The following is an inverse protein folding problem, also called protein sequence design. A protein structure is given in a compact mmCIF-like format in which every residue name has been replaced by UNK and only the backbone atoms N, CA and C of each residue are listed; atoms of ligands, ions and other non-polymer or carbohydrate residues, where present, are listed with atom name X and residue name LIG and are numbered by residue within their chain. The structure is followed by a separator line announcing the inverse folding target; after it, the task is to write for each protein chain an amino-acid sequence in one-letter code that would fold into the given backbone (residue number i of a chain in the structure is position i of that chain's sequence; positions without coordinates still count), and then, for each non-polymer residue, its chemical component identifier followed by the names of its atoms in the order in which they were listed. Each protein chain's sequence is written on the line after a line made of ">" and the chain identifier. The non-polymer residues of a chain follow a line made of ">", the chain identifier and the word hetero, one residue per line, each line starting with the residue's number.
data_IF_275989484470
#
_entry.id   IF_275989484470
#
_cell.length_a   1.000
_cell.length_b   1.000
_cell.length_c   1.000
_cell.angle_alpha   90.00
_cell.angle_beta   90.00
_cell.angle_gamma   90.00
#
_symmetry.space_group_name_H-M   'P 1'
#
loop_
_entity.id
_entity.type
_entity.pdbx_description
1 polymer ?
#
# COMPACT_ATOMS: atom_id res chain seq x y z
N UNK A 1 -24.17 -61.50 -1.28
CA UNK A 1 -24.10 -60.55 -2.64
C UNK A 1 -24.30 -59.08 -2.58
N UNK A 2 -25.67 -58.64 -1.85
CA UNK A 2 -26.11 -57.30 -2.08
C UNK A 2 -24.69 -55.90 -0.50
N UNK A 3 -23.92 -57.20 0.12
CA UNK A 3 -23.55 -56.20 0.93
C UNK A 3 -22.20 -55.71 0.35
N UNK A 4 -21.73 -56.39 -0.43
CA UNK A 4 -20.02 -56.46 -0.82
C UNK A 4 -20.22 -55.07 -2.35
N UNK A 5 -21.55 -55.20 -2.90
CA UNK A 5 -21.46 -53.86 -3.84
C UNK A 5 -21.66 -52.51 -3.13
N UNK A 6 -22.47 -52.42 -2.06
CA UNK A 6 -22.58 -51.32 -1.41
C UNK A 6 -20.88 -50.83 -0.88
N UNK A 7 -20.60 -51.62 -0.09
CA UNK A 7 -18.79 -51.54 -0.07
C UNK A 7 -18.04 -51.09 -1.23
N UNK A 8 -18.28 -51.58 -2.35
CA UNK A 8 -17.67 -51.09 -3.57
C UNK A 8 -17.88 -50.46 -4.07
N UNK A 9 -19.27 -49.11 -3.85
CA UNK A 9 -19.60 -48.40 -3.95
C UNK A 9 -19.16 -46.84 -2.89
N UNK A 10 -19.14 -47.30 -1.78
CA UNK A 10 -18.50 -46.35 -0.76
C UNK A 10 -17.19 -46.50 -1.04
N UNK A 11 -16.48 -47.60 -1.21
CA UNK A 11 -15.18 -47.39 -1.55
C UNK A 11 -14.50 -46.39 -2.78
N UNK A 12 -15.44 -46.27 -3.84
CA UNK A 12 -15.45 -45.69 -5.30
C UNK A 12 -15.99 -44.38 -5.14
N UNK A 13 -16.64 -44.30 -4.28
CA UNK A 13 -17.29 -42.53 -3.92
C UNK A 13 -15.97 -41.74 -2.86
N UNK A 14 -14.80 -42.93 -2.17
CA UNK A 14 -13.69 -42.02 -1.80
C UNK A 14 -13.01 -41.90 -1.98
N UNK A 15 -12.34 -42.69 -3.36
CA UNK A 15 -11.27 -42.58 -4.55
C UNK A 15 -11.54 -41.59 -5.40
N UNK A 16 -12.55 -41.03 -5.78
CA UNK A 16 -13.03 -39.71 -6.34
C UNK A 16 -12.72 -38.39 -5.87
N UNK A 17 -12.39 -37.96 -4.47
CA UNK A 17 -12.14 -37.03 -3.37
C UNK A 17 -10.26 -37.34 -3.34
N UNK A 18 -9.49 -38.32 -4.30
CA UNK A 18 -7.57 -38.36 -4.10
C UNK A 18 -7.10 -37.28 -5.03
N UNK A 19 -7.60 -36.26 -5.75
CA UNK A 19 -7.20 -35.42 -6.82
C UNK A 19 -7.45 -34.03 -6.83
N UNK A 20 -7.57 -33.51 -5.28
CA UNK A 20 -7.39 -32.39 -4.59
C UNK A 20 -5.97 -31.90 -4.54
N UNK A 21 -5.41 -31.59 -5.51
CA UNK A 21 -4.29 -31.22 -6.18
C UNK A 21 -3.87 -29.96 -5.27
N UNK A 22 -3.33 -29.86 -3.76
CA UNK A 22 -2.79 -28.94 -2.95
C UNK A 22 -1.58 -28.29 -3.30
N UNK A 23 -1.38 -27.27 -3.34
CA UNK A 23 -0.34 -26.30 -3.29
C UNK A 23 0.23 -25.53 -2.59
N UNK A 24 1.62 -25.55 -2.05
CA UNK A 24 1.93 -24.59 -1.31
C UNK A 24 3.22 -24.21 -1.41
N UNK A 25 2.90 -22.38 -2.16
CA UNK A 25 4.57 -21.55 -3.02
C UNK A 25 5.35 -20.73 -1.64
N UNK A 26 6.53 -21.60 -1.70
CA UNK A 26 7.26 -20.57 -1.44
C UNK A 26 7.50 -19.23 -2.25
N UNK A 27 7.50 -17.92 -1.90
CA UNK A 27 7.84 -16.71 -2.50
C UNK A 27 8.77 -16.07 -2.01
N UNK A 28 9.17 -14.71 -2.93
CA UNK A 28 9.89 -13.76 -2.28
C UNK A 28 10.32 -12.50 -3.24
N UNK A 29 10.91 -11.76 -2.08
CA UNK A 29 11.47 -10.27 -2.88
C UNK A 29 12.82 -9.98 -2.29
N UNK A 30 13.54 -10.12 -2.41
CA UNK A 30 14.68 -9.37 -1.80
C UNK A 30 15.34 -7.82 -3.03
N UNK A 31 15.13 -6.76 -2.20
CA UNK A 31 15.67 -5.13 -2.85
C UNK A 31 16.54 -4.90 -1.87
N UNK A 32 17.72 -4.29 -2.88
CA UNK A 32 18.65 -3.62 -2.02
C UNK A 32 19.45 -2.92 -2.44
N UNK A 33 20.05 -1.90 -2.19
CA UNK A 33 20.89 -0.63 -2.31
C UNK A 33 21.01 0.15 -1.53
N UNK A 34 21.96 1.44 -2.55
CA UNK A 34 22.69 2.36 -1.66
C UNK A 34 21.23 3.82 -2.26
N UNK A 35 21.54 4.68 -0.94
CA UNK A 35 20.85 5.29 -1.19
C UNK A 35 21.42 6.80 -0.66
N UNK A 36 21.15 8.10 -1.18
CA UNK A 36 21.21 9.02 -0.96
C UNK A 36 20.44 9.65 -0.85
N UNK A 37 20.03 11.06 -0.06
CA UNK A 37 19.52 12.04 0.59
C UNK A 37 20.38 13.19 0.88
N UNK A 38 20.01 14.17 0.14
CA UNK A 38 21.50 15.58 0.39
C UNK A 38 20.28 16.34 1.71
N UNK A 39 19.18 15.91 2.25
CA UNK A 39 18.76 16.74 3.28
C UNK A 39 17.91 15.73 4.35
N UNK A 40 18.39 14.91 4.46
CA UNK A 40 18.05 14.06 6.36
C UNK A 40 17.62 15.10 7.31
N UNK A 41 16.88 15.68 7.91
CA UNK A 41 17.25 16.97 9.05
C UNK A 41 18.15 17.72 9.33
N UNK A 42 18.75 17.89 8.19
CA UNK A 42 19.51 18.80 7.71
C UNK A 42 21.06 18.52 7.25
N UNK A 43 21.54 17.08 7.58
CA UNK A 43 22.41 16.38 6.84
C UNK A 43 22.12 15.90 5.73
N UNK A 44 23.36 15.84 5.07
CA UNK A 44 23.70 14.55 3.95
C UNK A 44 23.36 13.69 4.54
N UNK A 45 22.83 12.14 3.89
CA UNK A 45 22.93 10.53 4.10
C UNK A 45 23.30 9.72 3.04
N UNK A 46 24.10 9.08 3.13
CA UNK A 46 24.56 8.14 2.33
C UNK A 46 24.35 6.79 3.07
N UNK A 47 23.72 5.99 2.09
CA UNK A 47 23.57 4.33 3.04
C UNK A 47 22.90 3.31 2.88
N UNK A 48 22.82 1.99 3.25
CA UNK A 48 22.15 1.34 2.43
C UNK A 48 20.78 1.42 2.86
N UNK A 49 19.52 0.56 2.17
CA UNK A 49 18.29 0.82 2.13
C UNK A 49 17.79 -0.44 1.37
N UNK A 50 16.82 -1.03 2.75
CA UNK A 50 15.74 -2.16 1.97
C UNK A 50 14.49 -2.18 1.56
N UNK A 51 14.09 -2.35 0.41
CA UNK A 51 12.94 -2.51 0.10
C UNK A 51 12.36 -1.13 -0.56
N UNK A 52 13.25 -0.54 -1.35
CA UNK A 52 12.68 0.75 -1.93
C UNK A 52 12.15 0.59 -3.28
N UNK A 53 12.45 -0.49 -4.27
CA UNK A 53 11.76 -0.70 -5.22
C UNK A 53 10.51 -1.10 -4.83
N UNK A 54 10.81 -2.21 -4.27
CA UNK A 54 9.69 -3.05 -3.77
C UNK A 54 9.91 -3.73 -2.34
N UNK A 55 9.00 -3.44 -1.36
CA UNK A 55 9.42 -3.85 0.26
C UNK A 55 9.94 -5.43 0.13
N UNK A 56 11.33 -5.43 0.63
CA UNK A 56 11.63 -6.49 0.90
C UNK A 56 10.74 -7.36 2.12
N UNK A 57 10.71 -9.00 1.09
CA UNK A 57 9.57 -10.07 1.70
C UNK A 57 9.80 -11.52 1.24
N UNK A 58 9.29 -12.11 2.29
CA UNK A 58 8.76 -13.67 2.08
C UNK A 58 7.49 -14.03 2.42
N UNK A 59 7.06 -15.14 1.64
CA UNK A 59 5.76 -15.43 2.08
C UNK A 59 5.18 -16.87 1.11
N UNK A 60 4.42 -17.47 1.81
CA UNK A 60 3.94 -19.04 1.99
C UNK A 60 2.43 -18.31 1.13
N UNK A 61 2.08 -18.94 -0.10
CA UNK A 61 0.58 -19.27 -0.81
C UNK A 61 0.24 -20.62 -0.77
N UNK A 62 -0.68 -20.81 0.02
CA UNK A 62 -1.42 -22.17 -0.90
C UNK A 62 -2.64 -22.15 -1.48
N UNK A 63 -3.12 -23.25 -1.91
CA UNK A 63 -4.15 -23.50 -2.73
C UNK A 63 -4.36 -24.61 -2.78
N UNK A 64 -5.78 -25.02 -2.28
CA UNK A 64 -6.30 -26.30 -2.11
C UNK A 64 -7.82 -26.20 -2.73
N UNK A 65 -7.91 -27.40 -4.04
CA UNK A 65 -9.24 -27.78 -4.97
C UNK A 65 -10.09 -28.06 -3.86
N UNK A 66 -11.34 -27.57 -3.49
CA UNK A 66 -12.69 -28.01 -2.80
C UNK A 66 -13.43 -28.80 -3.78
N UNK A 67 -13.27 -29.10 -5.32
CA UNK A 67 -14.18 -29.68 -6.14
C UNK A 67 -14.92 -28.43 -6.51
N UNK A 68 -15.46 -28.79 -7.39
CA UNK A 68 -16.71 -28.13 -8.26
C UNK A 68 -16.25 -26.32 -8.60
N UNK A 69 -15.19 -25.85 -8.54
CA UNK A 69 -14.32 -24.70 -8.89
C UNK A 69 -14.48 -24.00 -7.92
N UNK A 70 -14.92 -24.25 -6.49
CA UNK A 70 -14.41 -24.14 -5.08
C UNK A 70 -12.97 -24.44 -4.40
N UNK A 71 -12.48 -23.36 -4.08
CA UNK A 71 -10.71 -23.70 -3.31
C UNK A 71 -10.76 -23.15 -2.07
N UNK A 72 -10.27 -23.79 -0.88
CA UNK A 72 -9.47 -22.86 -0.50
C UNK A 72 -8.16 -22.17 -0.25
N UNK A 73 -7.70 -21.00 -0.44
CA UNK A 73 -6.60 -20.53 -0.03
C UNK A 73 -6.35 -19.66 1.00
N UNK A 74 -4.34 -19.67 1.03
CA UNK A 74 -4.14 -18.86 2.47
C UNK A 74 -2.82 -17.89 1.33
N UNK A 75 -3.07 -17.27 2.13
CA UNK A 75 -1.57 -16.22 2.36
C UNK A 75 -0.73 -15.78 3.55
N UNK A 76 0.28 -16.06 3.61
CA UNK A 76 1.01 -15.63 4.80
C UNK A 76 2.18 -14.58 4.31
N UNK A 77 2.93 -13.51 4.52
CA UNK A 77 3.48 -12.55 4.21
C UNK A 77 4.20 -11.81 5.08
N UNK A 78 5.51 -11.88 5.24
CA UNK A 78 6.65 -11.42 6.12
C UNK A 78 6.72 -10.03 5.32
N UNK A 79 7.25 -9.17 5.61
CA UNK A 79 8.50 -7.93 5.24
C UNK A 79 9.36 -8.30 6.19
N UNK A 80 10.77 -7.56 5.93
CA UNK A 80 11.90 -7.40 6.69
C UNK A 80 13.24 -6.71 5.56
N UNK A 81 13.68 -6.23 7.00
CA UNK A 81 14.62 -4.95 6.17
C UNK A 81 15.54 -6.27 6.15
N UNK A 82 16.54 -6.00 4.99
CA UNK A 82 17.59 -6.66 4.66
C UNK A 82 18.56 -6.72 5.29
N UNK A 83 19.25 -5.19 5.68
CA UNK A 83 20.67 -4.48 6.43
C UNK A 83 20.72 -5.22 7.62
N UNK A 84 19.57 -5.66 8.13
CA UNK A 84 19.08 -5.61 9.87
C UNK A 84 18.66 -6.83 10.22
N UNK A 85 18.48 -7.57 9.35
CA UNK A 85 17.51 -8.85 9.46
C UNK A 85 15.99 -8.75 10.19
N UNK A 86 15.83 -7.61 10.91
CA UNK A 86 14.80 -7.02 11.21
C UNK A 86 13.61 -7.09 10.79
N UNK A 87 12.00 -7.87 11.31
CA UNK A 87 10.97 -8.15 10.72
C UNK A 87 10.50 -6.30 10.52
N UNK A 88 9.47 -5.98 9.08
CA UNK A 88 8.67 -5.14 9.16
C UNK A 88 7.34 -5.27 9.74
N UNK A 89 6.55 -4.00 8.95
CA UNK A 89 5.31 -3.44 9.67
C UNK A 89 5.43 -3.44 11.22
N UNK A 90 6.51 -2.88 11.72
CA UNK A 90 6.06 -2.73 13.26
C UNK A 90 6.71 -3.80 14.27
N UNK A 91 7.27 -4.91 13.25
CA UNK A 91 7.91 -6.45 14.26
C UNK A 91 6.75 -7.58 13.87
N UNK A 92 5.83 -7.43 13.15
CA UNK A 92 5.09 -8.55 12.54
C UNK A 92 5.20 -9.97 12.04
N UNK A 93 5.47 -10.85 12.57
CA UNK A 93 5.58 -11.78 10.93
C UNK A 93 5.41 -12.14 10.44
N UNK A 94 3.94 -11.74 10.19
CA UNK A 94 3.14 -12.13 9.02
C UNK A 94 2.82 -10.78 8.87
N UNK A 95 3.34 -9.86 8.66
CA UNK A 95 2.50 -8.02 8.89
C UNK A 95 2.59 -7.21 7.25
N UNK A 96 2.43 -7.94 6.83
CA UNK A 96 2.25 -7.37 5.00
C UNK A 96 0.98 -8.23 4.53
N UNK A 97 0.79 -9.68 4.71
CA UNK A 97 -0.53 -10.39 4.61
C UNK A 97 -0.63 -11.53 5.38
N UNK A 98 -1.50 -11.99 6.46
CA UNK A 98 -2.16 -13.09 6.56
C UNK A 98 -3.43 -13.56 6.78
N UNK A 99 -3.81 -14.07 5.85
CA UNK A 99 -5.55 -14.61 5.59
C UNK A 99 -5.47 -16.02 5.30
N UNK A 100 -6.57 -16.67 5.20
CA UNK A 100 -7.73 -17.31 4.76
C UNK A 100 -8.79 -17.52 4.01
N UNK A 101 -9.34 -17.84 3.15
CA UNK A 101 -10.49 -18.24 2.34
C UNK A 101 -10.72 -18.73 0.87
N UNK A 102 -11.89 -18.74 0.71
CA UNK A 102 -12.74 -19.24 -0.42
C UNK A 102 -12.57 -18.55 -1.66
N UNK A 103 -12.46 -19.41 -2.53
CA UNK A 103 -12.12 -18.82 -4.21
C UNK A 103 -13.39 -19.53 -4.72
N UNK A 104 -13.94 -19.23 -6.04
CA UNK A 104 -15.22 -19.81 -6.74
C UNK A 104 -14.82 -19.14 -7.54
N UNK A 105 -16.11 -19.58 -9.32
CA UNK A 105 -16.20 -18.47 -10.08
C UNK A 105 -16.79 -17.32 -10.43
N UNK A 106 -17.66 -17.09 -8.86
CA UNK A 106 -18.19 -15.95 -8.45
C UNK A 106 -17.69 -14.88 -7.67
N UNK A 107 -16.00 -15.63 -7.24
CA UNK A 107 -15.29 -14.23 -6.43
C UNK A 107 -14.84 -15.40 -5.26
N UNK A 108 -14.04 -13.87 -5.23
CA UNK A 108 -12.92 -14.77 -3.41
C UNK A 108 -13.35 -13.89 -2.23
N UNK A 109 -14.04 -14.35 -0.82
CA UNK A 109 -13.99 -14.18 0.08
C UNK A 109 -13.18 -14.55 0.93
N UNK A 110 -12.16 -13.78 1.36
CA UNK A 110 -10.54 -13.76 2.20
C UNK A 110 -10.97 -12.75 3.75
N UNK A 111 -10.43 -13.63 4.55
CA UNK A 111 -11.12 -13.45 6.42
C UNK A 111 -9.16 -13.21 6.76
N UNK A 112 -9.02 -11.85 7.41
CA UNK A 112 -7.30 -11.68 8.00
C UNK A 112 -6.92 -10.57 7.81
N UNK A 113 -5.54 -10.36 8.04
CA UNK A 113 -4.77 -8.89 8.01
C UNK A 113 -4.83 -9.11 6.05
N UNK A 114 -4.99 -8.15 5.60
CA UNK A 114 -4.86 -7.36 3.96
C UNK A 114 -4.82 -5.99 3.85
N UNK A 115 -5.08 -6.26 2.26
CA UNK A 115 -4.99 -4.50 2.01
C UNK A 115 -6.18 -3.93 1.57
N UNK A 116 -6.85 -2.79 1.51
CA UNK A 116 -7.97 -1.94 1.52
C UNK A 116 -7.74 -2.01 -0.42
N UNK A 117 -9.41 -0.82 -0.79
CA UNK A 117 -9.43 -1.67 -2.25
C UNK A 117 -8.92 -0.77 -2.66
N UNK A 118 -8.60 0.75 -2.27
CA UNK A 118 -7.52 1.84 -2.86
C UNK A 118 -6.55 1.18 -3.55
N UNK A 119 -5.41 0.37 -2.73
CA UNK A 119 -3.99 -0.18 -2.61
C UNK A 119 -4.86 -1.48 -4.08
N UNK A 120 -5.43 -2.08 -4.01
CA UNK A 120 -5.92 -3.01 -4.66
C UNK A 120 -6.43 -2.65 -6.25
N UNK A 121 -7.09 -1.51 -6.01
CA UNK A 121 -7.73 -0.56 -7.60
C UNK A 121 -7.17 0.53 -8.18
N UNK A 122 -6.19 1.27 -7.27
CA UNK A 122 -5.77 2.60 -7.40
C UNK A 122 -4.32 2.50 -7.71
N UNK A 123 -3.81 1.82 -6.39
CA UNK A 123 -2.16 1.74 -6.31
C UNK A 123 -1.33 1.68 -7.54
N UNK A 124 -1.59 0.13 -7.94
CA UNK A 124 -1.10 0.10 -9.23
C UNK A 124 -0.95 1.14 -10.31
N UNK A 125 -1.30 2.23 -10.48
CA UNK A 125 -1.54 3.06 -11.07
C UNK A 125 -0.60 4.05 -10.40
N UNK A 126 -0.06 4.15 -9.95
CA UNK A 126 0.99 5.08 -9.14
C UNK A 126 2.20 5.05 -9.85
N UNK A 127 3.20 6.03 -9.63
CA UNK A 127 4.43 5.73 -10.15
C UNK A 127 4.86 4.82 -9.06
N UNK A 128 4.83 5.10 -7.82
CA UNK A 128 5.59 4.10 -6.63
C UNK A 128 5.49 2.86 -7.37
N UNK A 129 4.46 2.38 -7.32
CA UNK A 129 3.98 1.01 -7.56
C UNK A 129 4.52 0.23 -8.87
N UNK A 130 4.66 1.23 -9.71
CA UNK A 130 5.36 0.76 -10.90
C UNK A 130 6.52 0.71 -11.78
N UNK A 131 7.42 1.70 -11.01
CA UNK A 131 8.82 1.92 -11.28
C UNK A 131 9.88 2.63 -10.22
N UNK A 132 9.14 3.44 -9.60
CA UNK A 132 9.38 4.63 -8.71
C UNK A 132 9.90 4.39 -7.80
N UNK A 133 9.19 3.04 -6.77
CA UNK A 133 9.23 2.81 -5.41
C UNK A 133 8.84 3.64 -4.49
N UNK A 134 9.07 3.34 -3.26
CA UNK A 134 8.32 4.35 -2.24
C UNK A 134 8.63 5.18 -1.95
N UNK A 135 9.75 5.85 -2.80
CA UNK A 135 10.38 7.07 -2.47
C UNK A 135 9.96 8.42 -3.77
N UNK A 136 8.83 7.62 -4.49
CA UNK A 136 8.74 8.38 -5.70
C UNK A 136 6.98 8.22 -5.46
N UNK A 137 6.45 7.48 -4.43
CA UNK A 137 5.01 7.44 -4.03
C UNK A 137 4.29 8.89 -3.70
N UNK A 138 3.66 9.16 -3.35
CA UNK A 138 2.56 10.50 -2.99
C UNK A 138 3.12 11.06 -1.89
N UNK A 139 3.58 12.28 -1.43
CA UNK A 139 4.53 13.05 -0.02
C UNK A 139 3.41 12.28 0.90
N UNK A 140 4.10 11.20 1.57
CA UNK A 140 4.05 10.24 3.20
C UNK A 140 3.08 9.66 2.68
N UNK A 141 2.84 9.22 1.74
CA UNK A 141 1.41 7.95 0.97
C UNK A 141 0.51 8.64 2.12
N UNK A 142 0.12 9.30 1.84
CA UNK A 142 -1.23 10.02 2.67
C UNK A 142 -2.73 9.74 2.57
N UNK A 143 -2.30 8.96 1.00
CA UNK A 143 -3.73 8.19 0.57
C UNK A 143 -4.00 6.89 1.25
N UNK A 144 -2.52 5.80 1.29
CA UNK A 144 -2.13 4.54 1.07
C UNK A 144 -1.64 4.03 -0.37
N UNK A 145 -2.18 4.86 -1.36
CA UNK A 145 -1.52 3.95 -3.12
C UNK A 145 -0.14 3.33 -2.87
N UNK A 146 0.28 3.59 -1.96
CA UNK A 146 1.38 2.74 -2.19
C UNK A 146 1.91 1.65 -0.53
N UNK A 147 0.58 1.55 -0.34
CA UNK A 147 0.32 0.42 1.05
C UNK A 147 1.05 0.59 2.25
N UNK A 148 1.22 1.88 2.55
CA UNK A 148 1.68 2.16 4.00
C UNK A 148 0.91 1.53 5.27
N UNK A 149 -0.20 1.28 5.11
CA UNK A 149 -1.16 0.50 6.50
C UNK A 149 -1.84 -0.52 5.78
N UNK A 150 -2.19 -1.80 6.80
CA UNK A 150 -2.60 -2.85 6.16
C UNK A 150 -4.06 -2.16 7.04
N UNK A 151 -4.67 -3.65 6.63
CA UNK A 151 -6.10 -3.49 7.19
C UNK A 151 -6.57 -5.23 8.44
N UNK A 152 -6.19 -4.86 9.85
CA UNK A 152 -6.68 -6.19 10.50
C UNK A 152 -7.83 -6.77 10.52
N UNK A 153 -8.43 -8.02 11.33
CA UNK A 153 -9.59 -7.94 11.11
C UNK A 153 -10.25 -8.22 10.30
N UNK A 154 -10.04 -8.49 8.95
CA UNK A 154 -11.03 -7.99 7.90
C UNK A 154 -11.50 -9.34 6.82
N UNK A 155 -12.70 -8.56 6.33
CA UNK A 155 -13.73 -9.66 5.51
C UNK A 155 -13.25 -8.92 4.21
N UNK A 156 -13.09 -9.60 3.33
CA UNK A 156 -12.78 -9.22 1.98
C UNK A 156 -13.06 -9.52 0.60
N UNK A 157 -14.13 -8.82 -0.24
CA UNK A 157 -14.79 -9.82 -1.43
C UNK A 157 -13.66 -9.65 -2.72
N UNK A 158 -13.36 -9.92 -3.49
CA UNK A 158 -13.14 -9.89 -4.79
C UNK A 158 -14.15 -10.04 -5.79
N UNK A 159 -14.86 -9.54 -6.59
CA UNK A 159 -15.04 -10.48 -7.59
C UNK A 159 -13.90 -11.25 -8.88
N UNK A 160 -14.72 -11.89 -9.59
CA UNK A 160 -13.83 -12.35 -11.09
C UNK A 160 -13.96 -11.13 -11.81
N UNK A 161 -13.01 -11.43 -12.98
CA UNK A 161 -13.15 -10.06 -14.43
C UNK A 161 -14.43 -10.61 -14.97
N UNK A 162 -15.62 -9.49 -15.28
CA UNK A 162 -16.49 -9.26 -15.86
C UNK A 162 -16.35 -8.82 -17.36
N UNK A 163 -15.79 -9.17 -18.27
CA UNK A 163 -15.09 -8.39 -19.58
C UNK A 163 -14.45 -7.34 -19.13
N UNK A 164 -13.56 -7.38 -18.65
CA UNK A 164 -12.52 -6.51 -17.96
C UNK A 164 -12.63 -5.75 -16.71
N UNK A 165 -14.04 -5.65 -16.34
CA UNK A 165 -14.73 -5.18 -15.12
C UNK A 165 -14.73 -5.85 -13.57
N UNK A 166 -14.04 -5.72 -13.22
CA UNK A 166 -13.86 -6.18 -11.32
C UNK A 166 -14.24 -4.80 -10.32
N UNK A 167 -14.75 -5.67 -9.20
CA UNK A 167 -15.42 -5.04 -7.65
C UNK A 167 -14.49 -5.72 -6.70
N UNK A 168 -14.87 -5.28 -5.89
CA UNK A 168 -14.34 -5.58 -4.52
C UNK A 168 -14.45 -4.50 -3.51
N UNK A 169 -14.63 -5.13 -1.83
CA UNK A 169 -14.81 -4.32 -1.18
C UNK A 169 -14.17 -5.01 0.79
N UNK A 170 -14.04 -4.21 1.27
CA UNK A 170 -13.19 -4.83 2.41
C UNK A 170 -14.05 -4.31 3.54
N UNK A 171 -14.42 -5.19 4.70
CA UNK A 171 -15.04 -4.95 6.35
C UNK A 171 -14.42 -5.13 7.20
N UNK A 172 -13.92 -4.36 7.73
CA UNK A 172 -13.23 -4.60 8.99
C UNK A 172 -13.96 -4.61 10.56
N UNK A 173 -13.22 -5.19 11.38
CA UNK A 173 -13.97 -5.40 13.00
C UNK A 173 -13.31 -4.77 13.40
N UNK A 174 -13.45 -3.69 14.37
CA UNK A 174 -12.76 -3.02 15.29
C UNK A 174 -11.93 -3.97 16.38
N UNK A 175 -12.29 -4.85 16.93
CA UNK A 175 -12.35 -5.63 17.83
C UNK A 175 -12.40 -5.52 19.26
N UNK A 176 -12.71 -4.43 19.35
CA UNK A 176 -13.08 -3.73 20.93
C UNK A 176 -14.63 -4.01 21.43
N UNK A 177 -14.31 -4.64 22.54
CA UNK A 177 -15.85 -5.45 23.13
C UNK A 177 -16.62 -3.80 23.35
N UNK A 178 -18.02 -4.24 23.01
CA UNK A 178 -18.72 -2.98 23.91
C UNK A 178 -18.44 -1.69 22.51
N UNK A 179 -17.75 -1.75 21.64
CA UNK A 179 -17.40 -0.73 20.98
C UNK A 179 -17.62 -0.70 19.41
N UNK A 180 -17.85 -1.35 18.68
CA UNK A 180 -18.67 -1.92 17.41
C UNK A 180 -17.89 -1.00 16.02
N UNK A 181 -18.39 0.14 16.61
CA UNK A 181 -17.89 1.25 15.32
C UNK A 181 -15.83 1.78 15.75
N UNK A 182 -15.74 1.29 16.91
CA UNK A 182 -14.47 1.90 17.23
C UNK A 182 -13.13 1.10 16.51
N UNK A 183 -12.36 1.74 16.01
CA UNK A 183 -11.06 1.19 15.21
C UNK A 183 -11.41 0.22 13.62
N UNK A 184 -12.66 0.47 13.58
CA UNK A 184 -13.67 0.11 12.21
C UNK A 184 -13.21 0.87 10.58
N UNK A 185 -12.61 -0.41 10.12
CA UNK A 185 -12.46 0.56 8.27
C UNK A 185 -13.29 -0.28 7.77
N UNK A 186 -13.41 0.32 6.68
CA UNK A 186 -14.64 -0.43 5.56
C UNK A 186 -13.26 0.55 4.21
N UNK A 187 -13.86 -0.55 2.95
CA UNK A 187 -13.08 0.18 1.15
C UNK A 187 -14.20 -0.59 0.55
N UNK A 188 -14.32 -0.08 -0.74
CA UNK A 188 -15.16 -0.27 -1.65
C UNK A 188 -13.53 0.17 -3.43
N UNK A 189 -13.93 -0.53 -4.15
CA UNK A 189 -12.61 -0.15 -5.26
C UNK A 189 -13.62 -1.30 -6.50
N UNK A 190 -13.26 -0.19 -7.64
CA UNK A 190 -13.93 -1.04 -9.23
C UNK A 190 -12.58 -0.55 -9.65
N UNK A 191 -12.14 -1.94 -10.93
CA UNK A 191 -11.42 -1.69 -12.12
C UNK A 191 -12.12 -1.63 -13.35
N UNK A 192 -11.55 -1.64 -14.28
CA UNK A 192 -11.56 -1.84 -15.46
C UNK A 192 -10.00 -1.81 -16.30
N UNK A 193 -9.81 -2.93 -16.94
CA UNK A 193 -8.72 -3.68 -17.91
C UNK A 193 -9.27 -4.39 -18.72
N UNK A 194 -8.93 -3.58 -19.76
CA UNK A 194 -9.27 -3.81 -21.53
C UNK A 194 -8.56 -3.65 -22.43
N UNK A 195 -7.58 -4.31 -22.85
CA UNK A 195 -5.99 -3.86 -24.13
C UNK A 195 -5.42 -2.94 -23.12
N UNK A 196 -5.56 -2.13 -24.07
CA UNK A 196 -4.60 -0.74 -23.55
C UNK A 196 -4.81 -0.12 -22.56
N UNK A 197 -6.38 0.06 -22.24
CA UNK A 197 -6.84 1.07 -21.22
C UNK A 197 -7.34 0.13 -19.52
N UNK A 198 -6.70 0.19 -18.59
CA UNK A 198 -6.84 0.32 -17.05
C UNK A 198 -7.22 1.55 -16.57
N UNK A 199 -8.67 1.51 -15.94
CA UNK A 199 -9.39 2.24 -14.86
C UNK A 199 -9.14 1.98 -13.37
N UNK A 200 -9.04 2.67 -12.18
CA UNK A 200 -9.41 2.00 -10.86
C UNK A 200 -9.96 3.38 -10.50
N UNK A 201 -10.72 2.57 -9.37
CA UNK A 201 -11.31 4.13 -8.21
C UNK A 201 -11.43 3.17 -6.98
N UNK A 202 -11.00 4.31 -5.86
CA UNK A 202 -11.35 3.44 -4.70
C UNK A 202 -12.17 4.57 -3.59
N UNK A 203 -12.96 3.70 -2.81
CA UNK A 203 -12.57 4.40 -1.52
C UNK A 203 -12.22 3.65 -0.05
N UNK A 204 -12.12 4.45 0.66
CA UNK A 204 -11.65 4.07 2.21
C UNK A 204 -11.72 4.95 3.44
N UNK A 205 -12.33 4.46 4.57
CA UNK A 205 -13.18 4.98 5.83
C UNK A 205 -12.54 3.92 6.61
N UNK A 206 -11.39 4.47 7.62
CA UNK A 206 -10.77 4.23 8.90
C UNK A 206 -11.54 5.11 10.04
N UNK A 207 -12.04 4.29 11.36
CA UNK A 207 -12.54 5.10 12.40
C UNK A 207 -11.93 4.72 13.58
N UNK A 208 -11.04 5.85 13.80
CA UNK A 208 -10.35 6.13 15.00
C UNK A 208 -8.96 5.91 14.69
N UNK A 209 -8.13 6.08 13.83
CA UNK A 209 -7.11 5.09 12.90
C UNK A 209 -5.81 4.49 13.78
N UNK A 210 -5.57 5.98 14.77
CA UNK A 210 -4.72 6.48 15.34
C UNK A 210 -4.82 5.24 17.31
N UNK A 211 -5.69 5.35 17.38
CA UNK A 211 -5.64 4.50 18.22
C UNK A 211 -5.33 3.00 18.16
N UNK A 212 -5.00 2.11 19.51
CA UNK A 212 -4.42 1.33 19.32
C UNK A 212 -5.56 -0.15 18.65
N UNK A 213 -4.47 -0.78 17.55
CA UNK A 213 -5.33 -1.50 17.14
C UNK A 213 -6.38 -0.45 15.71
N UNK A 214 -6.49 0.40 15.71
CA UNK A 214 -6.37 1.41 14.58
C UNK A 214 -5.57 0.94 13.06
N UNK A 215 -6.35 1.44 12.19
CA UNK A 215 -4.97 1.00 10.90
C UNK A 215 -4.15 1.76 11.29
N UNK A 216 -3.87 2.59 11.41
CA UNK A 216 -2.63 3.56 11.82
C UNK A 216 -1.40 3.00 13.14
N UNK A 217 -2.33 2.12 13.95
CA UNK A 217 -1.64 1.68 14.86
C UNK A 217 -1.71 0.11 14.96
N UNK A 218 -1.76 -0.35 14.19
CA UNK A 218 -2.06 -2.06 14.02
C UNK A 218 -0.92 -2.86 13.46
N UNK A 219 0.61 -2.17 13.81
CA UNK A 219 1.81 -2.92 13.54
C UNK A 219 1.81 -3.81 14.52
N UNK A 220 1.51 -3.38 16.01
CA UNK A 220 2.49 -3.59 17.28
C UNK A 220 1.68 -5.26 17.33
N UNK A 221 2.06 -6.44 17.83
CA UNK A 221 1.88 -7.66 18.52
C UNK A 221 1.56 -7.17 19.67
N UNK A 222 1.88 -6.38 20.58
CA UNK A 222 2.21 -6.03 21.93
C UNK A 222 0.84 -5.55 22.40
N UNK A 223 -0.50 -5.69 23.09
CA UNK A 223 -1.68 -4.98 23.69
C UNK A 223 -1.21 -3.93 24.75
N UNK A 224 0.36 -4.00 24.90
CA UNK A 224 0.73 -3.40 26.39
C UNK A 224 1.34 -2.25 26.29
N UNK A 225 2.10 -2.28 24.85
CA UNK A 225 2.13 -0.91 24.16
C UNK A 225 1.14 -0.55 24.07
N UNK A 226 0.56 0.60 25.07
CA UNK A 226 -0.09 1.90 25.05
C UNK A 226 0.32 3.22 23.99
N UNK A 227 1.56 2.91 23.49
CA UNK A 227 2.23 3.92 22.63
C UNK A 227 1.62 3.89 21.20
N UNK A 228 0.70 4.94 20.93
CA UNK A 228 0.13 5.55 19.85
C UNK A 228 1.66 5.26 18.73
N UNK A 229 2.04 4.32 18.19
CA UNK A 229 2.96 4.95 16.77
C UNK A 229 2.70 5.60 16.62
N UNK A 230 2.94 7.18 16.50
CA UNK A 230 2.65 8.61 15.89
C UNK A 230 2.98 7.76 14.53
N UNK A 231 2.05 8.77 13.58
CA UNK A 231 2.47 8.63 12.04
C UNK A 231 3.35 10.12 12.27
N UNK A 232 4.70 9.85 11.93
CA UNK A 232 6.11 10.69 11.74
C UNK A 232 5.70 11.60 10.63
N UNK A 233 5.55 11.45 9.83
CA UNK A 233 5.71 12.14 8.24
C UNK A 233 5.25 13.65 8.80
N UNK A 234 5.97 14.57 8.49
CA UNK A 234 5.32 16.15 8.62
C UNK A 234 4.60 16.82 7.34
N UNK A 235 4.25 15.54 6.99
CA UNK A 235 3.20 16.24 5.74
C UNK A 235 1.58 16.27 6.14
N UNK A 236 1.23 14.82 6.93
CA UNK A 236 0.20 15.06 7.49
C UNK A 236 -0.08 14.51 8.69
N UNK A 237 1.22 13.96 9.64
CA UNK A 237 1.32 13.33 10.91
C UNK A 237 0.56 14.06 12.26
N UNK A 238 0.50 15.28 12.28
CA UNK A 238 -0.20 16.27 13.11
C UNK A 238 -1.83 16.23 13.21
N UNK A 239 -2.11 15.79 11.68
CA UNK A 239 -4.07 15.98 11.71
C UNK A 239 -3.90 14.45 11.83
N UNK A 240 -3.07 13.18 11.19
CA UNK A 240 -3.52 11.85 11.47
C UNK A 240 -3.58 11.40 12.99
N UNK A 241 -2.44 11.54 13.88
CA UNK A 241 -2.54 11.34 15.66
C UNK A 241 -3.81 11.65 16.46
N UNK A 242 -4.75 12.20 15.84
CA UNK A 242 -5.80 12.77 16.71
C UNK A 242 -6.88 12.61 15.76
N UNK A 243 -6.89 12.32 14.78
CA UNK A 243 -8.41 12.52 13.89
C UNK A 243 -9.32 11.23 13.92
N UNK A 244 -10.00 11.48 14.49
CA UNK A 244 -11.54 10.38 14.43
C UNK A 244 -11.81 9.74 13.02
N UNK A 245 -11.54 9.67 12.01
CA UNK A 245 -11.52 9.25 10.90
C UNK A 245 -10.55 9.74 9.54
N UNK A 246 -9.89 8.65 9.21
CA UNK A 246 -9.27 8.95 7.98
C UNK A 246 -10.32 8.50 6.84
N UNK A 247 -10.08 9.48 5.88
CA UNK A 247 -10.78 8.73 4.41
C UNK A 247 -10.19 9.46 3.36
N UNK A 248 -10.23 8.47 2.34
CA UNK A 248 -9.78 8.68 1.16
C UNK A 248 -10.35 8.39 0.11
N UNK A 249 -10.79 8.89 -1.31
CA UNK A 249 -11.72 9.03 -2.53
C UNK A 249 -10.10 8.89 -3.54
N UNK A 250 -10.13 7.83 -3.94
CA UNK A 250 -9.06 7.54 -5.18
C UNK A 250 -9.49 7.44 -6.56
N UNK A 251 -9.08 7.47 -7.76
CA UNK A 251 -9.36 7.33 -8.81
C UNK A 251 -7.54 7.82 -10.08
N UNK A 252 -7.80 6.71 -11.20
CA UNK A 252 -6.56 6.65 -11.88
C UNK A 252 -6.75 5.75 -12.82
N UNK A 253 -6.32 6.24 -13.94
CA UNK A 253 -6.13 5.33 -14.74
C UNK A 253 -5.12 5.63 -15.96
N UNK A 254 -4.77 4.19 -17.03
CA UNK A 254 -3.49 4.36 -17.92
C UNK A 254 -4.07 3.80 -19.22
N UNK A 255 -3.23 4.55 -20.08
CA UNK A 255 -3.52 4.31 -21.32
C UNK A 255 -2.05 3.73 -21.93
N UNK A 256 -1.96 2.41 -22.56
CA UNK A 256 -0.80 2.11 -22.84
C UNK A 256 -0.87 1.79 -24.92
N UNK A 257 0.32 2.87 -25.34
CA UNK A 257 0.23 2.69 -26.45
C UNK A 257 1.52 2.56 -27.34
N UNK A 258 1.98 1.29 -27.70
CA UNK A 258 3.07 0.78 -28.15
C UNK A 258 3.83 0.35 -27.12
N UNK A 259 5.12 1.39 -27.13
CA UNK A 259 6.28 0.77 -26.15
C UNK A 259 6.28 1.80 -24.75
N UNK A 260 5.13 2.35 -24.57
CA UNK A 260 4.63 4.20 -24.34
C UNK A 260 2.72 3.60 -23.53
N UNK A 261 3.26 3.95 -21.86
CA UNK A 261 2.09 4.21 -21.16
C UNK A 261 2.19 5.11 -20.48
N UNK A 262 0.83 5.94 -20.99
CA UNK A 262 0.52 7.30 -19.87
C UNK A 262 -0.51 6.86 -18.41
N UNK A 263 -0.28 7.26 -17.53
CA UNK A 263 -0.96 7.31 -16.03
C UNK A 263 -1.50 8.37 -15.39
N UNK A 264 -2.50 8.63 -15.11
CA UNK A 264 -2.85 9.55 -14.23
C UNK A 264 -3.24 9.19 -12.93
N UNK A 265 -3.36 9.68 -11.93
CA UNK A 265 -4.05 9.49 -10.63
C UNK A 265 -4.07 10.88 -9.93
N UNK A 266 -5.50 10.51 -9.09
CA UNK A 266 -6.03 11.77 -8.36
C UNK A 266 -6.36 10.91 -6.72
N UNK A 267 -6.05 11.67 -5.76
CA UNK A 267 -6.50 11.14 -4.67
C UNK A 267 -7.47 12.48 -4.16
N UNK A 268 -8.65 12.52 -2.98
CA UNK A 268 -8.95 13.47 -1.95
C UNK A 268 -9.10 12.50 -0.75
N UNK A 269 -7.85 12.91 0.19
CA UNK A 269 -7.76 12.38 1.76
C UNK A 269 -8.22 13.64 2.44
N UNK A 270 -8.49 12.86 3.84
CA UNK A 270 -9.33 13.57 4.85
C UNK A 270 -9.05 13.03 6.26
N UNK A 271 -8.48 13.85 7.09
CA UNK A 271 -8.41 13.90 8.31
C UNK A 271 -9.45 14.40 9.30
N UNK A 272 -10.93 14.05 9.59
CA UNK A 272 -11.73 14.75 10.07
C UNK A 272 -11.55 14.66 11.58
N UNK A 273 -12.20 15.38 12.41
CA UNK A 273 -12.33 15.53 13.80
C UNK A 273 -10.93 15.74 14.67
N UNK A 274 -9.61 15.82 14.01
CA UNK A 274 -8.34 16.25 14.66
C UNK A 274 -8.71 16.73 15.68
N UNK A 275 -7.69 16.86 16.44
CA UNK A 275 -7.55 17.95 17.69
C UNK A 275 -6.19 17.80 18.07
N UNK A 276 -5.40 19.51 17.78
CA UNK A 276 -4.01 19.58 18.01
C UNK A 276 -3.71 20.96 18.31
N UNK A 277 -3.28 21.11 19.77
CA UNK A 277 -2.99 22.73 20.38
C UNK A 277 -4.31 22.93 20.08
N UNK A 278 -4.28 24.24 19.73
CA UNK A 278 -5.50 25.30 19.58
C UNK A 278 -6.79 24.87 18.78
N UNK A 279 -6.67 24.06 17.83
CA UNK A 279 -7.43 23.15 16.63
C UNK A 279 -8.25 22.19 17.38
N UNK A 280 -9.51 22.05 17.35
CA UNK A 280 -10.66 21.04 17.97
C UNK A 280 -11.30 20.65 16.74
N UNK A 281 -11.42 19.53 16.84
CA UNK A 281 -12.31 19.00 16.13
C UNK A 281 -12.66 19.65 14.34
N UNK A 282 -11.65 19.53 14.04
CA UNK A 282 -10.98 19.99 12.37
C UNK A 282 -11.03 18.97 11.62
N UNK A 283 -11.49 19.80 10.27
CA UNK A 283 -10.48 18.95 9.45
C UNK A 283 -9.58 19.10 8.38
N UNK A 284 -8.97 18.49 8.21
CA UNK A 284 -7.65 18.47 7.45
C UNK A 284 -8.58 17.94 6.37
N UNK A 285 -8.05 18.38 4.98
CA UNK A 285 -8.33 17.93 3.61
C UNK A 285 -6.55 18.21 2.73
N UNK A 286 -6.72 17.21 1.89
CA UNK A 286 -5.47 17.15 0.98
C UNK A 286 -6.01 16.85 -0.44
N UNK A 287 -5.82 17.18 -1.76
CA UNK A 287 -5.68 16.56 -2.93
C UNK A 287 -4.55 16.45 -3.47
N UNK A 288 -4.26 15.35 -3.95
CA UNK A 288 -3.13 14.89 -4.88
C UNK A 288 -3.47 14.49 -6.20
N UNK A 289 -2.36 15.10 -7.00
CA UNK A 289 -3.27 14.48 -8.60
C UNK A 289 -1.11 14.20 -8.94
N UNK A 290 -1.01 13.09 -9.59
CA UNK A 290 -0.01 12.47 -10.11
C UNK A 290 -0.53 12.25 -11.88
N UNK A 291 0.93 12.46 -12.64
CA UNK A 291 0.90 11.95 -14.24
C UNK A 291 1.98 11.43 -14.09
N UNK A 292 2.12 10.40 -14.73
CA UNK A 292 3.11 9.20 -14.79
C UNK A 292 3.31 9.06 -16.23
N UNK A 293 4.43 8.23 -16.61
CA UNK A 293 4.72 8.03 -17.95
C UNK A 293 5.85 6.80 -17.43
N UNK A 294 5.83 5.83 -18.45
CA UNK A 294 6.56 4.59 -18.37
C UNK A 294 6.83 4.19 -20.01
N UNK A 295 7.75 4.00 -20.45
CA UNK A 295 8.46 3.65 -21.69
C UNK A 295 9.38 2.60 -22.06
N UNK A 296 8.79 1.08 -22.63
CA UNK A 296 9.77 0.40 -22.46
C UNK A 296 10.63 0.31 -23.77
N UNK A 297 11.97 1.16 -23.51
CA UNK A 297 12.70 1.05 -24.69
C UNK A 297 13.50 -0.14 -25.19
N UNK A 298 13.54 -1.09 -24.32
CA UNK A 298 14.11 -2.34 -25.01
C UNK A 298 12.86 -3.18 -24.26
N UNK A 299 13.22 -4.68 -24.82
CA UNK A 299 12.39 -5.92 -23.83
C UNK A 299 13.35 -6.02 -22.33
N UNK A 300 14.60 -5.39 -22.14
CA UNK A 300 15.24 -5.55 -20.97
C UNK A 300 15.24 -4.25 -19.97
N UNK A 301 14.82 -3.22 -20.50
CA UNK A 301 14.97 -1.54 -20.24
C UNK A 301 13.57 -0.66 -20.24
N UNK A 302 13.45 -0.32 -18.95
CA UNK A 302 12.28 0.73 -18.90
C UNK A 302 12.45 2.12 -18.49
N UNK A 303 12.19 3.09 -18.90
CA UNK A 303 12.78 4.54 -18.74
C UNK A 303 10.95 4.64 -17.89
N UNK A 304 10.91 5.54 -16.56
CA UNK A 304 10.59 6.45 -16.15
C UNK A 304 10.22 7.69 -15.80
N UNK A 305 9.30 8.24 -16.09
CA UNK A 305 8.93 10.14 -15.60
C UNK A 305 7.46 10.17 -14.77
N UNK A 306 7.67 10.99 -13.89
CA UNK A 306 5.96 11.28 -13.17
C UNK A 306 6.51 12.77 -12.32
N UNK A 307 5.18 13.40 -12.15
CA UNK A 307 5.20 14.17 -11.69
C UNK A 307 3.70 14.35 -10.84
N UNK A 308 3.99 14.80 -9.67
CA UNK A 308 2.93 14.76 -8.40
C UNK A 308 2.71 15.98 -7.54
N UNK A 309 1.39 16.25 -7.48
CA UNK A 309 0.77 17.69 -7.06
C UNK A 309 0.43 17.33 -5.89
N UNK A 310 0.57 17.81 -4.54
CA UNK A 310 -0.12 17.44 -3.05
C UNK A 310 -0.65 19.18 -2.95
N UNK A 311 -2.03 19.76 -2.47
CA UNK A 311 -2.28 20.42 -1.60
C UNK A 311 -2.97 20.11 -0.64
N UNK A 312 -2.82 20.60 0.36
CA UNK A 312 -3.30 20.20 2.07
C UNK A 312 -4.01 21.46 1.98
N UNK A 313 -5.03 21.80 3.04
CA UNK A 313 -6.24 22.50 3.74
C UNK A 313 -5.20 23.79 4.04
N UNK A 314 -5.95 24.91 4.17
CA UNK A 314 -5.42 26.34 4.77
C UNK A 314 -5.71 26.25 6.15
N UNK A 315 -5.02 26.59 6.99
CA UNK A 315 -4.89 26.95 8.39
C UNK A 315 -4.66 28.32 8.68
N UNK A 316 -5.76 28.58 9.56
CA UNK A 316 -6.56 30.03 9.62
C UNK A 316 -5.53 31.08 9.02
N UNK A 317 -5.96 31.22 7.97
CA UNK A 317 -6.10 32.12 6.62
C UNK A 317 -4.49 32.35 6.09
N UNK A 318 -3.61 31.35 6.99
CA UNK A 318 -2.50 30.86 6.39
C UNK A 318 -2.25 30.34 4.42
N UNK A 319 -0.96 30.62 3.88
CA UNK A 319 -1.07 29.41 2.70
C UNK A 319 -1.29 28.33 3.09
N UNK A 320 -2.24 27.30 2.36
CA UNK A 320 -1.60 25.18 2.46
C UNK A 320 -0.59 25.11 2.35
N UNK A 321 -0.22 23.94 2.52
CA UNK A 321 1.05 23.53 2.40
C UNK A 321 1.32 22.99 1.11
N UNK A 322 1.89 22.94 0.48
CA UNK A 322 2.30 22.21 -1.24
C UNK A 322 3.36 21.52 -1.42
N UNK A 323 3.15 20.16 -2.18
CA UNK A 323 3.81 19.45 -2.19
C UNK A 323 4.14 19.40 -3.99
N UNK A 324 5.83 19.56 -4.68
CA UNK A 324 5.67 19.44 -6.02
C UNK A 324 6.90 18.42 -6.01
N UNK A 325 6.40 17.30 -6.14
CA UNK A 325 7.26 16.19 -6.68
C UNK A 325 7.84 15.43 -8.44
N UNK A 326 9.26 15.40 -8.52
CA UNK A 326 9.25 14.62 -10.03
C UNK A 326 10.20 14.17 -9.04
N UNK A 327 10.60 12.55 -10.05
CA UNK A 327 10.70 11.32 -9.58
C UNK A 327 10.89 10.79 -11.70
N UNK A 328 12.33 10.32 -11.38
CA UNK A 328 12.76 9.83 -12.56
C UNK A 328 13.01 8.26 -12.28
N UNK A 329 13.27 7.47 -13.39
CA UNK A 329 13.06 5.75 -12.85
C UNK A 329 14.40 5.67 -14.26
N UNK A 330 15.15 4.69 -13.89
CA UNK A 330 15.48 3.43 -15.33
C UNK A 330 15.53 2.34 -14.32
N UNK A 331 14.80 1.46 -14.96
CA UNK A 331 14.86 -0.51 -14.59
C UNK A 331 15.42 -1.20 -15.74
N UNK A 332 16.61 -1.80 -15.59
CA UNK A 332 17.49 -3.06 -16.32
C UNK A 332 17.09 -4.18 -15.70
N UNK A 333 16.33 -5.08 -16.64
CA UNK A 333 16.21 -6.74 -16.58
C UNK A 333 17.32 -7.34 -16.55
N UNK A 334 18.37 -7.69 -15.89
CA UNK A 334 19.37 -8.71 -16.28
C UNK A 334 18.87 -10.07 -16.50
N UNK A 335 17.41 -10.35 -15.60
CA UNK A 335 16.12 -12.07 -16.24
C UNK A 335 14.69 -11.68 -15.59
N UNK A 336 14.21 -12.67 -16.08
CA UNK A 336 12.99 -12.37 -15.82
C UNK A 336 12.37 -12.05 -13.89
N UNK A 337 13.56 -12.51 -13.24
CA UNK A 337 13.09 -11.88 -11.72
C UNK A 337 14.14 -11.22 -11.24
N UNK A 338 15.32 -10.82 -12.09
CA UNK A 338 16.41 -10.20 -11.29
C UNK A 338 16.96 -8.89 -12.11
N UNK A 339 16.71 -7.54 -11.50
CA UNK A 339 17.01 -6.53 -11.90
C UNK A 339 17.95 -5.38 -11.21
N UNK A 340 18.69 -4.39 -12.08
CA UNK A 340 18.89 -3.44 -11.59
C UNK A 340 18.16 -2.45 -11.71
N UNK A 341 18.24 -0.86 -10.80
CA UNK A 341 17.60 0.09 -11.60
C UNK A 341 18.30 1.60 -10.51
N UNK A 342 18.25 2.42 -11.38
CA UNK A 342 18.01 3.93 -10.76
C UNK A 342 16.68 4.89 -10.31
N UNK A 343 16.59 4.99 -9.49
CA UNK A 343 15.23 6.14 -9.25
C UNK A 343 15.69 7.75 -8.90
N UNK A 344 15.45 8.36 -9.61
CA UNK A 344 15.85 9.94 -8.28
C UNK A 344 14.42 10.65 -8.37
N UNK A 345 14.36 11.47 -7.08
CA UNK A 345 13.27 12.19 -6.82
C UNK A 345 13.91 13.63 -6.09
N UNK A 346 12.98 14.53 -6.67
CA UNK A 346 13.23 15.87 -6.05
C UNK A 346 11.83 16.29 -5.36
N UNK A 347 11.47 16.91 -4.66
CA UNK A 347 10.87 17.80 -3.65
C UNK A 347 10.86 19.16 -3.64
N UNK A 348 9.63 19.96 -3.65
CA UNK A 348 9.38 20.60 -3.41
C UNK A 348 8.44 21.26 -2.66
N UNK A 349 8.60 22.06 -1.13
CA UNK A 349 7.68 22.41 -0.32
C UNK A 349 7.18 23.72 -0.32
N UNK A 350 6.03 23.96 0.01
CA UNK A 350 5.38 25.75 0.62
C UNK A 350 4.51 25.79 1.00
N UNK A 351 4.41 27.04 1.59
CA UNK A 351 2.99 27.12 2.68
C UNK A 351 3.18 26.92 4.09
N UNK A 352 2.22 26.14 4.74
CA UNK A 352 2.20 25.92 6.25
C UNK A 352 1.75 24.66 6.32
N UNK A 353 1.99 24.00 7.80
CA UNK A 353 1.24 22.64 8.15
C UNK A 353 1.58 22.98 9.29
N UNK A 354 0.92 22.40 10.27
CA UNK A 354 0.53 21.82 11.39
C UNK A 354 2.25 21.05 12.09
N UNK A 355 2.74 21.82 13.15
CA UNK A 355 3.62 20.29 13.86
C UNK A 355 3.05 20.10 14.79
N UNK A 356 3.53 18.72 15.52
CA UNK A 356 2.51 17.78 16.42
C UNK A 356 2.55 18.35 17.65
N UNK A 357 2.46 19.60 17.99
CA UNK A 357 1.98 20.61 19.44
C UNK A 357 0.85 21.39 18.83
N UNK A 358 0.24 21.36 17.22
CA UNK A 358 -0.63 22.25 16.72
C UNK A 358 -0.22 23.80 16.49
N UNK A 359 1.71 24.04 16.02
CA UNK A 359 1.82 25.38 16.06
C UNK A 359 1.66 25.55 14.44
N UNK A 360 1.44 26.34 13.93
CA UNK A 360 1.54 26.75 12.25
C UNK A 360 2.97 27.06 11.71
N UNK A 361 3.52 25.90 11.08
CA UNK A 361 4.55 26.06 10.74
C UNK A 361 5.10 25.98 8.82
N UNK A 362 5.84 26.66 8.59
CA UNK A 362 6.37 26.48 7.16
C UNK A 362 6.27 24.99 7.19
N UNK A 363 6.06 24.32 5.81
CA UNK A 363 6.00 23.05 5.01
C UNK A 363 7.57 23.20 4.38
N UNK A 364 7.99 21.56 5.28
CA UNK A 364 9.29 21.21 4.73
C UNK A 364 9.36 20.09 3.90
N UNK A 365 10.05 19.90 2.68
CA UNK A 365 9.79 19.01 2.03
C UNK A 365 9.96 17.47 2.92
N UNK A 366 9.42 16.49 2.34
CA UNK A 366 9.32 15.32 2.93
C UNK A 366 9.38 14.43 2.07
N UNK A 367 9.98 13.76 1.36
CA UNK A 367 9.51 12.25 0.52
C UNK A 367 9.23 11.09 1.18
N UNK A 368 8.80 9.69 0.59
CA UNK A 368 8.12 9.37 1.14
C UNK A 368 9.02 7.91 1.60
N UNK A 369 9.18 7.99 3.03
CA UNK A 369 9.96 6.92 3.66
C UNK A 369 11.87 7.12 4.07
N UNK A 370 12.04 8.44 3.80
CA UNK A 370 13.11 9.30 4.21
C UNK A 370 12.90 10.36 5.22
N UNK A 371 13.47 10.51 6.12
CA UNK A 371 14.26 11.33 7.10
C UNK A 371 13.73 12.93 6.60
N UNK A 372 12.63 13.46 6.84
CA UNK A 372 12.35 14.78 5.72
C UNK A 372 13.62 15.82 6.10
N UNK A 373 13.69 17.00 4.81
CA UNK A 373 14.02 17.97 4.97
C UNK A 373 13.81 18.94 6.06
N UNK A 374 15.47 19.51 6.46
CA UNK A 374 14.90 20.74 6.95
C UNK A 374 14.83 21.90 6.37
N UNK A 375 14.18 22.18 4.89
CA UNK A 375 14.39 23.32 3.90
C UNK A 375 13.18 22.46 2.99
N UNK A 376 12.54 23.56 2.49
CA UNK A 376 11.78 23.61 1.37
C UNK A 376 12.19 22.21 0.05
N UNK A 377 13.16 22.28 0.08
CA UNK A 377 13.88 21.15 -0.76
C UNK A 377 14.23 19.97 -0.26
N UNK A 378 14.36 18.81 -1.17
CA UNK A 378 15.07 17.55 -0.92
C UNK A 378 15.09 16.93 -1.94
N UNK A 379 16.00 16.08 -1.70
CA UNK A 379 16.74 15.13 -3.14
C UNK A 379 17.20 14.22 -2.93
N UNK A 380 16.61 13.35 -3.86
CA UNK A 380 17.03 11.67 -3.29
C UNK A 380 17.54 10.71 -4.54
N UNK A 381 19.03 10.50 -4.15
CA UNK A 381 18.91 9.02 -5.23
C UNK A 381 18.79 7.70 -4.91
N UNK A 382 18.59 6.95 -5.72
CA UNK A 382 18.33 5.62 -5.28
C UNK A 382 19.72 4.29 -6.36
N UNK A 383 20.28 3.38 -5.99
CA UNK A 383 20.61 2.59 -6.84
C UNK A 383 20.88 1.34 -6.27
N UNK A 384 19.84 0.34 -7.12
CA UNK A 384 19.90 -0.68 -6.29
C UNK A 384 19.15 -2.11 -7.37
N UNK A 385 19.62 -2.90 -6.52
CA UNK A 385 19.33 -4.68 -7.16
C UNK A 385 17.89 -5.44 -6.54
N UNK A 386 17.00 -5.65 -7.60
CA UNK A 386 16.01 -6.68 -6.67
C UNK A 386 15.92 -8.22 -7.54
N UNK A 387 15.60 -8.89 -6.85
CA UNK A 387 15.52 -10.26 -7.01
C UNK A 387 14.37 -11.02 -6.43
N UNK A 388 13.34 -11.72 -7.30
CA UNK A 388 12.28 -12.38 -7.10
C UNK A 388 12.48 -14.13 -7.14
N UNK A 389 11.83 -14.55 -6.00
CA UNK A 389 12.28 -15.88 -5.90
C UNK A 389 11.02 -16.69 -5.60
#
# INVERSE_FOLDING_TARGET
>A
MKKSLLALVALGAFAGAAHAQSSVTLYGIIDEGFIFNNNANGKHLYGLSSGVMQGSRFGLRGTEDLGGGLKAIFTLENGFDVNSGKLGQGGLMFGRQAYVGLSSPYGTVTLGRQYDSVVDFVGPLEAGDQWGGYIAAHPGDLDNFNNAYRVNNAIKYTSPSYAGFSFGGLYSLGGIAGQFARNQVWSLGAGYNNGPLVLGVGYLNARTPSNFGGMFNNGSSDPTTSGKLPVTTPVYGAYANSANTYQVIGAGGAYTFGAATIGATYSNTKFKGFSVGPFVNQTATFNNGEINFKYQLTPALILGAAYDYTQGSKINGSSAAKYHQGSLGVDYFLSKRTDVYVIGVYQHASGNTLDANGNVVQAHASINGLDPSSTSNQVAARVGIRHKF
#
